data_IF_351093341329
#
_entry.id   IF_351093341329
#
_cell.length_a   1.000
_cell.length_b   1.000
_cell.length_c   1.000
_cell.angle_alpha   90.00
_cell.angle_beta   90.00
_cell.angle_gamma   90.00
#
_symmetry.space_group_name_H-M   'P 1'
#
loop_
_entity.id
_entity.type
_entity.pdbx_description
1 polymer ?
#
# COMPACT_ATOMS: atom_id res chain seq x y z
N UNK A 1 -6.13 14.58 2.13
CA UNK A 1 -5.02 13.51 1.79
C UNK A 1 -4.15 14.23 0.15
N UNK A 2 -3.05 13.87 0.27
CA UNK A 2 -2.19 14.32 -0.65
C UNK A 2 -0.88 12.67 -0.28
N UNK A 3 -0.25 12.86 -1.85
CA UNK A 3 0.29 11.74 -2.08
C UNK A 3 1.41 11.93 -3.16
N UNK A 4 2.77 11.48 -3.11
CA UNK A 4 4.01 11.81 -4.53
C UNK A 4 4.52 10.75 -4.27
N UNK A 5 5.73 10.73 -5.41
CA UNK A 5 6.72 9.60 -5.85
C UNK A 5 7.44 10.33 -5.32
N UNK A 6 8.82 9.82 -5.13
CA UNK A 6 9.91 9.12 -3.99
C UNK A 6 11.06 8.73 -5.48
N UNK A 7 11.64 9.60 -5.97
CA UNK A 7 12.83 9.08 -6.74
C UNK A 7 14.36 8.87 -5.86
N UNK A 8 14.94 7.81 -6.57
CA UNK A 8 16.21 7.63 -5.91
C UNK A 8 16.97 6.87 -7.38
N UNK A 9 18.18 6.92 -7.17
CA UNK A 9 19.06 6.55 -8.47
C UNK A 9 18.91 4.71 -7.85
N UNK A 10 18.57 4.21 -7.07
CA UNK A 10 18.38 2.45 -6.78
C UNK A 10 17.12 2.07 -6.44
N UNK A 11 16.55 2.98 -5.82
CA UNK A 11 15.12 2.84 -5.26
C UNK A 11 13.87 3.59 -5.94
N UNK A 12 12.46 3.60 -5.50
CA UNK A 12 11.36 4.27 -5.93
C UNK A 12 10.52 4.19 -4.69
N UNK A 13 10.02 5.00 -4.56
CA UNK A 13 8.96 4.62 -3.39
C UNK A 13 7.67 5.88 -3.52
N UNK A 14 7.00 6.50 -2.37
CA UNK A 14 5.78 7.38 -2.79
C UNK A 14 5.61 8.18 -0.95
N UNK A 15 5.29 9.24 -0.82
CA UNK A 15 4.56 9.72 0.64
C UNK A 15 3.42 9.65 0.43
N UNK A 16 2.71 9.33 1.88
CA UNK A 16 1.52 9.87 1.50
C UNK A 16 1.00 10.88 2.73
N UNK A 17 0.18 12.01 3.09
CA UNK A 17 -0.24 12.50 3.71
C UNK A 17 -1.73 12.57 3.88
N UNK A 18 -2.24 12.21 5.37
CA UNK A 18 -4.05 12.37 5.70
C UNK A 18 -3.82 12.54 7.22
N UNK A 19 -5.44 13.16 6.82
CA UNK A 19 -5.96 13.17 8.21
C UNK A 19 -6.30 11.52 9.05
N UNK A 20 -5.66 11.32 10.03
CA UNK A 20 -6.37 10.44 10.81
C UNK A 20 -5.54 9.29 9.93
N UNK A 21 -5.56 7.96 11.20
CA UNK A 21 -4.96 6.98 10.21
C UNK A 21 -5.53 5.91 9.65
N UNK A 22 -7.21 6.10 9.70
CA UNK A 22 -7.70 5.45 8.66
C UNK A 22 -7.36 5.80 7.09
N UNK A 23 -7.36 7.14 6.83
CA UNK A 23 -7.49 7.77 5.60
C UNK A 23 -5.68 7.55 5.12
N UNK A 24 -4.62 7.00 6.02
CA UNK A 24 -3.51 7.12 5.59
C UNK A 24 -3.26 5.74 5.26
N UNK A 25 -3.68 4.50 6.12
CA UNK A 25 -3.22 3.42 5.66
C UNK A 25 -4.26 3.25 3.90
N UNK A 26 -5.64 3.53 4.16
CA UNK A 26 -6.34 3.60 2.90
C UNK A 26 -4.86 3.75 1.73
N UNK A 27 -4.82 5.47 1.80
CA UNK A 27 -4.06 6.16 0.83
C UNK A 27 -2.79 5.57 0.45
N UNK A 28 -2.21 4.69 1.51
CA UNK A 28 -0.78 3.75 1.18
C UNK A 28 -0.87 3.04 0.86
N UNK A 29 -1.99 2.11 1.15
CA UNK A 29 -2.72 0.82 0.52
C UNK A 29 -2.60 1.06 -1.22
N UNK A 30 -3.51 2.31 -1.99
CA UNK A 30 -3.66 2.60 -3.05
C UNK A 30 -2.57 2.94 -3.81
N UNK A 31 -1.67 3.78 -3.02
CA UNK A 31 -0.24 4.32 -3.65
C UNK A 31 0.91 3.50 -3.91
N UNK A 32 0.62 2.16 -3.27
CA UNK A 32 1.30 1.12 -3.64
C UNK A 32 1.05 0.23 -5.02
N UNK A 33 0.10 -0.04 -4.56
CA UNK A 33 -1.04 -0.79 -6.49
C UNK A 33 -0.87 0.13 -7.19
N UNK A 34 -1.05 1.42 -7.24
CA UNK A 34 -0.49 2.34 -8.02
C UNK A 34 0.55 2.68 -8.97
N UNK A 35 1.86 2.25 -7.67
CA UNK A 35 3.17 2.60 -8.73
C UNK A 35 3.02 0.86 -9.49
N UNK A 36 2.38 -0.18 -9.33
CA UNK A 36 2.37 -1.31 -9.95
C UNK A 36 1.97 -1.41 -11.38
N UNK A 37 0.63 -0.69 -11.26
CA UNK A 37 -0.15 -0.55 -12.67
C UNK A 37 -1.09 0.70 -12.37
N UNK A 38 -1.76 1.31 -13.31
CA UNK A 38 -2.24 2.32 -13.06
C UNK A 38 -3.67 1.50 -12.45
N UNK A 39 -4.36 2.12 -11.25
CA UNK A 39 -5.76 1.92 -10.72
C UNK A 39 -6.96 1.39 -11.33
N UNK A 40 -7.16 2.38 -12.11
CA UNK A 40 -8.13 2.24 -13.09
C UNK A 40 -8.38 1.33 -14.12
N UNK A 41 -7.61 0.27 -14.26
CA UNK A 41 -7.18 -0.56 -15.17
C UNK A 41 -7.16 -2.41 -14.18
N UNK A 42 -7.78 -2.08 -13.18
CA UNK A 42 -7.90 -3.19 -12.73
C UNK A 42 -9.01 -3.47 -12.30
N UNK A 43 -9.87 -4.74 -12.10
CA UNK A 43 -11.27 -4.63 -12.28
C UNK A 43 -11.33 -5.29 -10.78
N UNK A 44 -12.00 -4.46 -9.94
CA UNK A 44 -12.30 -5.30 -8.70
C UNK A 44 -13.47 -6.68 -8.53
N UNK A 45 -12.81 -7.38 -9.57
CA UNK A 45 -13.43 -8.91 -8.87
C UNK A 45 -13.82 -9.69 -8.34
N UNK A 46 -12.39 -9.76 -7.97
CA UNK A 46 -12.34 -10.56 -6.90
C UNK A 46 -12.27 -9.86 -4.80
N UNK A 47 -12.39 -10.57 -4.03
CA UNK A 47 -12.40 -10.19 -2.49
C UNK A 47 -11.21 -10.93 -1.91
N UNK A 48 -10.66 -9.89 -1.46
CA UNK A 48 -9.37 -11.10 -0.69
C UNK A 48 -9.47 -10.31 0.83
N UNK A 49 -9.51 -11.11 2.32
CA UNK A 49 -9.13 -10.50 3.42
C UNK A 49 -8.18 -10.83 4.05
N UNK A 50 -7.60 -9.23 4.77
CA UNK A 50 -5.95 -9.98 5.28
C UNK A 50 -6.69 -9.17 6.65
N UNK A 51 -5.71 -9.53 7.67
CA UNK A 51 -5.73 -9.34 8.93
C UNK A 51 -4.13 -9.62 9.55
N UNK A 52 -3.96 -8.55 10.03
CA UNK A 52 -2.49 -8.06 10.90
C UNK A 52 -3.03 -7.79 12.35
N UNK A 53 -1.96 -8.69 13.15
CA UNK A 53 -1.55 -8.20 14.56
C UNK A 53 -0.18 -7.68 15.07
N UNK A 54 0.02 -6.60 15.25
CA UNK A 54 1.27 -6.31 15.00
C UNK A 54 1.00 -5.24 16.59
N UNK A 55 2.31 -5.12 16.65
CA UNK A 55 2.03 -3.71 17.86
C UNK A 55 2.45 -2.69 17.07
N UNK A 56 2.10 -1.94 17.19
CA UNK A 56 2.35 -0.26 16.41
C UNK A 56 1.43 -0.28 15.11
N UNK A 57 1.36 1.10 14.70
CA UNK A 57 0.73 1.66 13.32
C UNK A 57 1.88 1.53 12.20
N UNK A 58 2.98 1.76 12.68
CA UNK A 58 4.29 1.51 11.62
C UNK A 58 4.11 0.18 10.92
N UNK A 59 4.42 -0.87 11.93
CA UNK A 59 4.92 -2.65 11.85
C UNK A 59 3.14 -2.73 11.21
N UNK A 60 2.32 -2.14 11.27
CA UNK A 60 0.98 -3.13 10.65
C UNK A 60 0.80 -2.35 9.69
N UNK A 61 1.23 -1.29 8.97
CA UNK A 61 1.07 -0.50 7.49
C UNK A 61 2.26 -1.50 6.86
N UNK A 62 3.32 -1.97 7.59
CA UNK A 62 4.85 -2.19 6.60
C UNK A 62 4.12 -4.08 6.35
N UNK A 63 3.57 -4.53 7.24
CA UNK A 63 3.31 -5.96 7.17
C UNK A 63 2.31 -5.52 6.16
N UNK A 64 1.39 -4.66 6.01
CA UNK A 64 0.08 -4.96 4.94
C UNK A 64 0.96 -5.19 3.59
N UNK A 65 1.61 -3.91 3.61
CA UNK A 65 2.17 -3.63 1.99
C UNK A 65 3.05 -4.26 1.57
N UNK A 66 4.01 -5.32 2.65
CA UNK A 66 4.75 -6.54 2.02
C UNK A 66 3.46 -7.96 1.63
N UNK A 67 2.52 -7.96 2.55
CA UNK A 67 1.66 -8.83 1.74
C UNK A 67 0.83 -8.21 0.57
N UNK A 68 0.72 -7.20 0.10
CA UNK A 68 0.20 -6.65 -1.32
C UNK A 68 1.59 -7.46 -2.31
N UNK A 69 2.56 -7.27 -1.78
CA UNK A 69 3.54 -7.51 -2.80
C UNK A 69 3.60 -8.81 -3.06
N UNK A 70 3.94 -9.55 -1.72
CA UNK A 70 3.64 -11.09 -1.40
C UNK A 70 2.22 -11.71 -2.80
N UNK A 71 1.37 -11.14 -2.43
CA UNK A 71 0.36 -11.78 -3.16
C UNK A 71 0.72 -11.19 -4.52
N UNK A 72 1.24 -10.25 -5.08
CA UNK A 72 1.78 -9.93 -6.71
C UNK A 72 3.02 -11.16 -7.19
N UNK A 73 3.57 -11.07 -6.00
CA UNK A 73 4.54 -12.05 -6.61
C UNK A 73 4.44 -13.51 -6.91
N UNK A 74 3.44 -13.78 -5.87
CA UNK A 74 3.39 -15.45 -5.73
C UNK A 74 1.86 -15.60 -6.66
N UNK A 75 0.69 -15.06 -6.50
CA UNK A 75 0.00 -15.36 -7.45
C UNK A 75 -0.90 -13.93 -8.14
N UNK A 76 0.01 -13.04 -9.17
CA UNK A 76 -0.27 -11.82 -9.72
C UNK A 76 -1.15 -11.03 -9.52
N UNK A 77 -1.50 -10.97 -8.35
CA UNK A 77 -3.18 -10.49 -7.88
C UNK A 77 -2.44 -9.10 -7.69
N UNK A 78 -3.57 -7.87 -8.57
CA UNK A 78 -3.31 -6.80 -8.71
C UNK A 78 -4.93 -5.79 -7.74
N UNK A 79 -4.79 -5.07 -7.55
CA UNK A 79 -5.98 -4.43 -6.41
C UNK A 79 -5.65 -3.37 -6.73
N UNK A 80 -7.13 -2.73 -6.84
CA UNK A 80 -7.70 -1.20 -7.02
C UNK A 80 -8.54 -0.83 -6.29
N UNK A 81 -9.16 -1.40 -4.77
CA UNK A 81 -9.90 -0.97 -4.21
C UNK A 81 -9.83 -1.31 -3.07
N UNK A 82 -9.96 -0.93 -1.70
CA UNK A 82 -10.37 -1.28 -0.57
C UNK A 82 -10.88 -1.03 0.35
N UNK A 83 -11.34 -1.29 1.54
CA UNK A 83 -12.17 -0.95 2.49
C UNK A 83 -11.67 -1.73 4.46
N UNK A 84 -11.38 -0.92 4.50
CA UNK A 84 -11.13 -0.97 6.15
C UNK A 84 -11.83 -1.24 7.16
N UNK A 85 -11.90 -2.77 7.61
CA UNK A 85 -12.82 -3.03 8.46
C UNK A 85 -12.46 -3.12 9.50
N UNK A 86 -11.28 -3.15 10.00
CA UNK A 86 -10.96 -2.44 11.64
C UNK A 86 -9.12 -2.07 11.53
N UNK A 87 -9.09 -0.90 12.85
CA UNK A 87 -7.78 -0.26 12.41
C UNK A 87 -7.55 -0.08 14.26
N UNK A 88 -6.50 -0.86 14.87
CA UNK A 88 -6.43 0.11 15.96
C UNK A 88 -4.90 0.00 16.33
N UNK A 89 -4.62 0.03 17.09
CA UNK A 89 -3.06 0.18 18.06
C UNK A 89 -2.47 -1.19 17.68
N UNK A 90 -3.13 -2.39 17.44
CA UNK A 90 -2.92 -3.69 17.20
C UNK A 90 -2.96 -4.80 16.14
N UNK A 91 -4.07 -3.99 15.60
CA UNK A 91 -5.12 -4.93 14.85
C UNK A 91 -5.30 -4.00 13.32
N UNK A 92 -5.08 -4.44 12.16
CA UNK A 92 -5.65 -3.80 10.74
C UNK A 92 -6.17 -4.66 10.17
N UNK A 93 -7.22 -4.47 9.61
CA UNK A 93 -7.82 -5.88 8.81
C UNK A 93 -8.63 -4.93 7.96
N UNK A 94 -8.11 -5.65 6.70
CA UNK A 94 -8.85 -4.93 5.00
C UNK A 94 -9.36 -5.76 4.68
N UNK A 95 -10.17 -5.46 3.62
CA UNK A 95 -10.66 -6.03 2.18
C UNK A 95 -10.34 -5.55 0.70
N UNK A 96 -9.37 -6.14 0.18
CA UNK A 96 -8.92 -5.94 -1.23
C UNK A 96 -9.58 -6.46 -2.05
N UNK A 97 -9.63 -5.54 -3.44
CA UNK A 97 -10.97 -5.49 -4.42
C UNK A 97 -9.75 -5.52 -6.02
N UNK A 98 -9.60 -6.66 -6.30
CA UNK A 98 -8.64 -6.83 -7.85
C UNK A 98 -8.95 -7.87 -8.31
N UNK A 99 -8.02 -8.11 -9.59
CA UNK A 99 -7.79 -9.31 -10.12
C UNK A 99 -6.78 -9.98 -10.28
N UNK A 100 -6.68 -11.24 -10.91
CA UNK A 100 -5.47 -11.77 -11.51
C UNK A 100 -4.90 -11.06 -12.75
N UNK A 101 -3.42 -10.27 -12.76
CA UNK A 101 -2.48 -10.15 -13.87
C UNK A 101 -2.86 -10.52 -14.93
N UNK A 102 -3.67 -9.74 -16.08
CA UNK A 102 -3.85 -9.92 -17.51
C UNK A 102 -3.22 -9.38 -18.69
N UNK A 103 -2.19 -9.97 -18.79
CA UNK A 103 -1.05 -9.28 -19.64
C UNK A 103 -1.46 -8.12 -20.83
N UNK A 104 -2.41 -8.70 -21.29
CA UNK A 104 -2.94 -7.96 -22.68
C UNK A 104 -3.38 -6.51 -21.88
N UNK A 105 -4.53 -6.70 -20.68
CA UNK A 105 -5.34 -5.45 -20.37
C UNK A 105 -4.36 -4.95 -18.95
N UNK A 106 -3.00 -5.74 -18.32
CA UNK A 106 -2.76 -4.45 -17.29
C UNK A 106 -1.07 -4.39 -17.96
N UNK A 107 -1.05 -2.88 -17.51
CA UNK A 107 0.61 -2.61 -18.11
C UNK A 107 1.06 -2.26 -16.82
N UNK A 108 2.28 -3.13 -16.34
CA UNK A 108 3.14 -2.97 -15.35
C UNK A 108 3.89 -2.02 -15.30
N UNK A 109 4.06 -1.08 -14.48
CA UNK A 109 5.01 0.59 -14.53
C UNK A 109 6.20 -0.14 -13.54
N UNK A 110 6.08 -0.91 -12.12
CA UNK A 110 7.21 -0.92 -11.58
C UNK A 110 7.06 -2.40 -10.78
N UNK A 111 7.91 -3.29 -10.49
CA UNK A 111 8.03 -4.34 -9.74
C UNK A 111 8.59 -4.17 -8.57
N UNK A 112 8.28 -4.00 -7.66
CA UNK A 112 9.76 -3.98 -6.26
C UNK A 112 9.95 -5.12 -5.79
N UNK A 113 11.40 -5.35 -5.39
CA UNK A 113 11.77 -6.39 -4.81
C UNK A 113 11.19 -6.28 -3.14
N UNK A 114 11.03 -5.51 -2.58
CA UNK A 114 11.05 -5.34 -0.97
C UNK A 114 10.60 -4.15 -0.78
N UNK A 115 9.82 -4.25 0.03
CA UNK A 115 9.48 -2.93 1.12
C UNK A 115 10.39 -2.76 2.36
N UNK A 116 11.31 -1.44 1.87
CA UNK A 116 12.39 -1.54 3.00
C UNK A 116 11.68 -0.89 4.49
N UNK A 117 12.59 -0.78 5.36
CA UNK A 117 12.17 -0.04 6.38
C UNK A 117 12.92 1.14 6.63
N UNK A 118 13.76 1.35 5.68
CA UNK A 118 14.86 2.54 5.95
C UNK A 118 13.25 4.12 5.58
N UNK A 119 13.52 4.48 6.88
CA UNK A 119 13.14 5.92 7.08
C UNK A 119 11.20 5.46 7.06
N UNK A 120 10.97 4.33 7.45
CA UNK A 120 9.58 3.77 7.73
C UNK A 120 8.89 4.39 9.04
N UNK A 121 8.19 5.42 8.73
CA UNK A 121 7.56 5.67 9.82
C UNK A 121 6.31 6.47 9.76
N UNK A 122 5.45 6.58 10.30
CA UNK A 122 4.28 7.30 10.26
C UNK A 122 4.75 8.14 11.40
N UNK A 123 4.72 9.76 10.90
CA UNK A 123 5.03 10.99 11.66
C UNK A 123 4.00 11.73 11.93
N UNK A 124 3.45 12.32 12.69
CA UNK A 124 2.57 13.26 13.42
C UNK A 124 2.99 14.92 12.90
N UNK A 125 2.52 15.57 11.85
CA UNK A 125 2.57 16.85 11.51
C UNK A 125 1.48 17.56 12.16
N UNK A 126 1.78 18.60 11.45
CA UNK A 126 1.01 19.88 12.44
C UNK A 126 -0.74 19.93 11.33
N UNK A 127 -1.78 20.00 12.81
CA UNK A 127 -2.91 20.35 12.43
C UNK A 127 -3.73 18.35 12.28
N UNK A 128 -3.08 17.73 12.83
CA UNK A 128 -3.84 16.77 12.74
C UNK A 128 -3.33 15.84 11.28
N UNK A 129 -2.59 16.02 10.43
CA UNK A 129 -2.15 15.47 9.31
C UNK A 129 -0.89 14.37 9.95
N UNK A 130 -0.99 13.35 9.40
CA UNK A 130 0.06 11.82 9.38
C UNK A 130 0.36 12.10 8.04
N UNK A 131 1.97 11.59 8.57
CA UNK A 131 2.50 11.22 6.80
C UNK A 131 3.08 9.64 6.97
N UNK A 132 3.65 9.38 5.66
CA UNK A 132 4.74 8.30 5.68
C UNK A 132 5.26 8.32 4.58
N UNK A 133 6.39 8.04 4.46
CA UNK A 133 7.18 7.83 3.47
C UNK A 133 7.78 6.40 3.30
N UNK A 134 7.32 5.96 2.32
CA UNK A 134 6.94 4.58 1.40
C UNK A 134 8.29 4.16 0.55
N UNK A 135 10.13 3.74 0.98
CA UNK A 135 10.78 2.92 0.14
C UNK A 135 11.03 1.99 -0.40
N UNK A 136 10.96 1.38 -1.57
CA UNK A 136 11.02 0.27 -2.35
C UNK A 136 11.99 -0.18 -3.09
N UNK A 137 12.27 -1.19 -2.89
CA UNK A 137 13.59 -1.66 -3.62
C UNK A 137 13.22 -2.43 -4.70
N UNK A 138 13.94 -1.90 -6.22
CA UNK A 138 13.49 -2.59 -7.40
C UNK A 138 14.22 -2.88 -8.34
#
# INVERSE_FOLDING_TARGET
>A
MASGLIDHTADVGFWVRARGLDHLFLEALEAFEGLLTPLGCVLPKERHFFVFHEQGADVLLHEALNELLYAFDTRRLLFSRFAILGLDEGLFEFVAFGETLEPERHRIRCIPKAVTYNDFAIRQESRGFLSVRVILDV
#
